data_IF_451967172574
#
_entry.id   IF_451967172574
#
_cell.length_a   1.000
_cell.length_b   1.000
_cell.length_c   1.000
_cell.angle_alpha   90.00
_cell.angle_beta   90.00
_cell.angle_gamma   90.00
#
_symmetry.space_group_name_H-M   'P 1'
#
loop_
_entity.id
_entity.type
_entity.pdbx_description
1 polymer ?
#
# COMPACT_ATOMS: atom_id res chain seq x y z
N UNK A 1 -7.43 -0.61 -33.82
CA UNK A 1 -6.27 -0.81 -32.85
C UNK A 1 -7.29 -0.70 -31.57
N UNK A 2 -7.69 -1.52 -30.60
CA UNK A 2 -8.27 -0.85 -29.08
C UNK A 2 -7.54 0.03 -28.64
N UNK A 3 -7.91 1.40 -28.02
CA UNK A 3 -6.78 2.21 -27.26
C UNK A 3 -6.74 1.80 -26.02
N UNK A 4 -5.16 2.00 -25.37
CA UNK A 4 -4.76 1.20 -24.07
C UNK A 4 -5.37 2.39 -23.04
N UNK A 5 -6.07 1.63 -21.84
CA UNK A 5 -6.60 2.75 -20.56
C UNK A 5 -5.11 3.91 -20.41
N UNK A 6 -5.94 4.25 -19.88
CA UNK A 6 -4.97 5.49 -19.72
C UNK A 6 -4.83 5.46 -18.22
N UNK A 7 -3.52 5.46 -16.98
CA UNK A 7 -3.26 5.55 -15.59
C UNK A 7 -2.99 7.05 -15.74
N UNK A 8 -3.40 7.70 -14.42
CA UNK A 8 -3.21 8.96 -14.08
C UNK A 8 -2.53 8.59 -12.57
N UNK A 9 -1.75 10.04 -11.98
CA UNK A 9 -1.65 10.02 -10.95
C UNK A 9 -0.03 9.23 -10.42
N UNK A 10 -0.22 8.63 -8.93
CA UNK A 10 0.86 7.84 -9.00
C UNK A 10 1.82 7.11 -10.47
N UNK A 11 3.19 7.01 -10.84
CA UNK A 11 3.54 6.19 -11.66
C UNK A 11 3.52 4.83 -10.99
N UNK A 12 3.20 3.75 -12.13
CA UNK A 12 3.60 2.53 -12.14
C UNK A 12 4.75 1.98 -12.47
N UNK A 13 5.55 0.95 -11.92
CA UNK A 13 6.81 0.41 -12.95
C UNK A 13 6.08 -0.52 -14.30
N UNK A 14 6.28 -0.79 -15.25
CA UNK A 14 5.46 -0.97 -16.49
C UNK A 14 4.81 -2.42 -16.35
N UNK A 15 5.42 -3.19 -15.56
CA UNK A 15 4.93 -4.43 -15.03
C UNK A 15 3.60 -4.40 -14.69
N UNK A 16 3.77 -3.43 -13.63
CA UNK A 16 2.25 -3.37 -12.59
C UNK A 16 1.46 -2.76 -13.11
N UNK A 17 1.76 -1.31 -14.27
CA UNK A 17 1.30 -0.82 -15.10
C UNK A 17 -0.10 -1.82 -16.32
N UNK A 18 0.92 -2.28 -16.70
CA UNK A 18 0.04 -3.56 -17.97
C UNK A 18 -0.88 -4.22 -16.92
N UNK A 19 -0.58 -4.91 -15.76
CA UNK A 19 -1.72 -5.43 -14.94
C UNK A 19 -2.83 -4.39 -15.05
N UNK A 20 -2.55 -3.71 -14.15
CA UNK A 20 -4.09 -2.56 -14.08
C UNK A 20 -4.39 -2.42 -15.68
N UNK A 21 -4.03 -2.10 -16.39
CA UNK A 21 -4.99 -1.88 -17.87
C UNK A 21 -5.40 -3.05 -18.66
N UNK A 22 -4.46 -4.67 -18.02
CA UNK A 22 -5.25 -5.93 -18.46
C UNK A 22 -6.52 -5.56 -17.53
N UNK A 23 -6.77 -5.17 -16.34
CA UNK A 23 -7.90 -5.26 -15.39
C UNK A 23 -8.96 -4.31 -15.88
N UNK A 24 -8.45 -3.19 -16.49
CA UNK A 24 -9.44 -2.33 -16.49
C UNK A 24 -10.07 -2.50 -18.68
N UNK A 25 -9.38 -3.09 -19.12
CA UNK A 25 -10.01 -3.51 -20.32
C UNK A 25 -10.66 -4.46 -19.80
N UNK A 26 -10.63 -5.50 -19.53
CA UNK A 26 -11.66 -6.50 -19.00
C UNK A 26 -12.95 -6.13 -18.03
N UNK A 27 -12.66 -5.11 -17.34
CA UNK A 27 -13.85 -4.23 -16.91
C UNK A 27 -14.78 -3.46 -18.04
N UNK A 28 -13.95 -3.17 -19.15
CA UNK A 28 -14.29 -2.19 -19.79
C UNK A 28 -14.67 -0.56 -19.17
N UNK A 29 -12.93 -0.60 -18.89
CA UNK A 29 -13.24 0.68 -18.35
C UNK A 29 -11.44 1.20 -19.11
N UNK A 30 -11.71 2.68 -19.51
CA UNK A 30 -10.40 3.68 -20.31
C UNK A 30 -9.58 4.75 -19.23
N UNK A 31 -10.03 4.47 -17.89
CA UNK A 31 -8.86 5.48 -17.02
C UNK A 31 -9.15 5.06 -15.90
N UNK A 32 -8.20 4.89 -15.19
CA UNK A 32 -7.76 4.96 -13.84
C UNK A 32 -6.63 5.85 -13.23
N UNK A 33 -6.97 6.24 -11.77
CA UNK A 33 -6.01 7.32 -11.12
C UNK A 33 -5.62 6.34 -9.92
N UNK A 34 -4.17 6.26 -10.13
CA UNK A 34 -3.31 5.59 -8.91
C UNK A 34 -3.04 6.54 -7.71
N UNK A 35 -3.26 6.48 -6.81
CA UNK A 35 -3.40 7.33 -5.66
C UNK A 35 -2.17 7.06 -4.93
N UNK A 36 -1.79 5.52 -4.74
CA UNK A 36 -0.28 5.54 -3.73
C UNK A 36 -0.05 4.20 -4.24
N UNK A 37 1.67 3.66 -4.65
CA UNK A 37 2.61 2.51 -4.93
C UNK A 37 3.12 2.43 -4.08
N UNK A 38 4.39 1.55 -4.23
CA UNK A 38 5.18 1.05 -3.48
C UNK A 38 6.17 2.16 -2.97
N UNK A 39 7.12 2.08 -1.27
CA UNK A 39 7.80 3.04 -0.33
C UNK A 39 8.65 2.01 -0.28
N UNK A 40 9.90 2.91 -0.23
CA UNK A 40 10.94 2.51 0.90
C UNK A 40 10.25 3.17 2.37
N UNK A 41 11.05 1.96 3.09
CA UNK A 41 11.13 1.89 4.51
C UNK A 41 11.19 3.66 5.21
N UNK A 42 11.61 4.06 4.61
CA UNK A 42 11.99 5.71 5.15
C UNK A 42 10.49 6.53 4.68
N UNK A 43 10.19 6.49 3.49
CA UNK A 43 8.98 6.68 3.19
C UNK A 43 7.71 6.27 3.86
N UNK A 44 7.84 5.21 4.21
CA UNK A 44 6.55 4.54 4.95
C UNK A 44 7.02 5.36 6.48
N UNK A 45 8.26 4.86 6.82
CA UNK A 45 8.37 5.72 8.59
C UNK A 45 7.87 7.26 8.37
N UNK A 46 7.73 8.43 7.41
CA UNK A 46 6.94 9.55 7.57
C UNK A 46 5.85 9.25 7.21
N UNK A 47 4.98 8.01 6.61
CA UNK A 47 3.56 8.22 6.45
C UNK A 47 3.13 7.44 7.76
N UNK A 48 3.67 6.68 8.63
CA UNK A 48 3.17 6.84 10.09
C UNK A 48 3.21 7.78 10.82
N UNK A 49 4.15 8.62 10.36
CA UNK A 49 4.12 9.76 11.69
C UNK A 49 3.24 10.67 11.01
N UNK A 50 2.86 11.34 9.94
CA UNK A 50 2.15 11.66 9.15
C UNK A 50 1.01 11.34 9.69
N UNK A 51 0.00 10.17 9.26
CA UNK A 51 -0.89 9.45 9.68
C UNK A 51 -1.19 9.58 11.42
N UNK A 52 -0.06 9.75 12.51
CA UNK A 52 -0.34 9.59 13.83
C UNK A 52 -0.14 11.04 14.25
N UNK A 53 -0.05 12.40 13.94
CA UNK A 53 -0.10 13.15 13.94
C UNK A 53 -1.21 13.75 13.39
N UNK A 54 -1.60 13.23 12.35
CA UNK A 54 -3.07 13.83 11.87
C UNK A 54 -4.36 13.33 12.99
N UNK A 55 -4.53 12.03 13.15
CA UNK A 55 -5.37 10.95 13.82
C UNK A 55 -5.29 10.71 14.88
N UNK A 56 -4.19 10.78 15.24
CA UNK A 56 -3.91 10.28 16.54
C UNK A 56 -3.01 9.08 16.88
N UNK A 57 -2.89 8.53 18.31
CA UNK A 57 -2.21 7.64 18.61
C UNK A 57 -3.07 6.10 18.34
N UNK A 58 -4.37 6.22 18.85
CA UNK A 58 -5.21 5.35 18.71
C UNK A 58 -5.52 4.70 17.35
N UNK A 59 -5.75 5.85 16.66
CA UNK A 59 -6.28 5.58 15.26
C UNK A 59 -5.20 4.65 14.24
N UNK A 60 -3.69 5.27 14.77
CA UNK A 60 -2.37 4.74 14.06
C UNK A 60 -2.06 3.82 14.67
N UNK A 61 -2.26 3.49 15.68
CA UNK A 61 -2.54 1.56 16.85
C UNK A 61 -3.22 0.64 15.66
N UNK A 62 -4.89 1.34 15.35
CA UNK A 62 -5.36 0.65 14.79
C UNK A 62 -5.26 -0.08 13.56
N UNK A 63 -4.42 1.26 13.03
CA UNK A 63 -4.93 0.89 11.36
C UNK A 63 -2.94 -0.50 11.06
N UNK A 64 -1.96 0.43 11.78
CA UNK A 64 -0.78 -0.13 11.89
C UNK A 64 -0.04 -0.53 13.07
N UNK A 65 -1.00 -0.52 14.48
CA UNK A 65 -0.59 -1.34 15.66
C UNK A 65 0.22 -3.07 15.38
N UNK A 66 -0.13 -3.55 14.36
CA UNK A 66 0.32 -5.02 14.33
C UNK A 66 2.01 -5.01 13.20
N UNK A 67 2.92 -6.12 13.98
CA UNK A 67 3.41 -6.43 13.36
C UNK A 67 4.46 -5.28 12.76
N UNK A 68 5.60 -4.97 12.56
CA UNK A 68 6.06 -3.99 11.59
C UNK A 68 5.93 -2.76 11.95
N UNK A 69 4.61 -2.13 11.73
CA UNK A 69 4.11 -1.20 11.71
C UNK A 69 3.87 -0.35 12.79
N UNK A 70 3.55 -1.33 14.03
CA UNK A 70 3.54 -1.45 15.69
C UNK A 70 5.17 -1.05 16.17
N UNK A 71 5.76 -1.72 15.74
CA UNK A 71 7.22 -1.22 16.03
C UNK A 71 7.72 -0.28 16.06
N UNK A 72 7.80 0.83 14.74
CA UNK A 72 7.87 1.83 14.36
C UNK A 72 7.03 2.76 14.92
N UNK A 73 5.95 2.58 15.71
CA UNK A 73 5.03 3.26 16.04
C UNK A 73 5.19 2.94 17.46
N UNK A 74 5.69 2.51 18.39
CA UNK A 74 6.22 2.04 19.34
C UNK A 74 7.85 3.14 19.74
N UNK A 75 8.59 3.17 18.38
CA UNK A 75 9.92 3.86 18.22
C UNK A 75 9.18 5.27 18.09
N UNK A 76 8.20 5.73 17.32
CA UNK A 76 7.96 6.88 17.58
C UNK A 76 7.47 7.88 18.88
N UNK A 77 6.85 6.65 19.38
CA UNK A 77 5.79 7.33 20.88
C UNK A 77 7.36 7.86 21.82
N UNK A 78 8.49 6.62 22.21
CA UNK A 78 8.90 6.53 23.03
C UNK A 78 10.09 7.49 22.79
N UNK A 79 10.83 8.08 21.47
CA UNK A 79 11.71 8.84 21.18
C UNK A 79 11.50 10.15 20.49
N UNK A 80 10.29 10.36 20.40
CA UNK A 80 9.75 11.67 19.76
C UNK A 80 10.43 12.61 20.95
N UNK A 81 10.19 12.39 22.10
CA UNK A 81 10.28 13.52 23.18
C UNK A 81 11.80 13.98 23.31
N UNK A 82 12.25 13.34 23.10
CA UNK A 82 14.01 13.13 23.43
C UNK A 82 15.10 13.52 22.16
N UNK A 83 14.38 12.93 20.81
CA UNK A 83 15.18 13.22 19.69
C UNK A 83 14.93 13.59 18.99
N UNK A 84 15.95 14.08 18.06
CA UNK A 84 15.62 14.82 16.52
C UNK A 84 14.68 13.94 15.45
N UNK A 85 14.15 14.39 15.13
CA UNK A 85 12.62 13.80 13.95
C UNK A 85 13.74 12.98 12.95
N UNK A 86 14.53 13.45 12.62
CA UNK A 86 15.30 12.60 11.80
C UNK A 86 15.77 11.37 11.98
N UNK A 87 16.23 11.16 13.42
CA UNK A 87 16.97 10.17 13.73
C UNK A 87 15.83 9.26 13.93
N UNK A 88 14.50 9.56 14.97
CA UNK A 88 13.73 9.17 14.74
C UNK A 88 13.09 8.46 14.00
N UNK A 89 13.19 8.94 12.89
CA UNK A 89 12.65 8.34 11.80
C UNK A 89 13.30 7.19 10.87
N UNK A 90 15.08 7.73 10.94
CA UNK A 90 16.13 6.62 10.90
C UNK A 90 15.69 5.18 11.71
N UNK A 91 15.38 5.12 12.90
CA UNK A 91 15.06 4.10 14.47
C UNK A 91 13.84 3.35 13.41
N UNK A 92 12.66 3.87 13.20
CA UNK A 92 11.77 3.14 12.82
C UNK A 92 11.38 3.08 10.98
N UNK A 93 12.52 3.41 10.55
CA UNK A 93 12.71 2.60 9.20
C UNK A 93 13.77 1.15 9.59
N UNK A 94 14.73 1.21 10.39
CA UNK A 94 15.53 0.25 10.87
C UNK A 94 14.56 -1.05 11.25
N UNK A 95 13.88 -0.47 12.44
CA UNK A 95 13.16 -1.51 13.11
C UNK A 95 12.15 -1.97 12.02
N UNK A 96 11.59 -1.57 11.07
CA UNK A 96 10.35 -2.05 10.07
C UNK A 96 11.46 -3.01 9.37
N UNK A 97 12.93 -2.61 8.77
CA UNK A 97 13.03 -3.54 7.99
C UNK A 97 13.99 -4.61 8.45
N UNK A 98 14.21 -4.52 9.68
CA UNK A 98 14.90 -5.81 10.78
C UNK A 98 13.35 -6.71 11.00
N UNK A 99 12.06 -5.98 11.19
CA UNK A 99 11.09 -7.22 11.65
C UNK A 99 10.71 -7.60 10.53
N UNK A 100 10.64 -7.03 9.26
CA UNK A 100 10.32 -8.00 8.03
C UNK A 100 11.14 -8.93 8.04
N UNK A 101 12.81 -8.83 8.22
CA UNK A 101 13.60 -9.45 7.73
C UNK A 101 13.35 -10.62 8.38
N UNK A 102 13.13 -10.51 9.82
CA UNK A 102 13.21 -11.45 10.63
C UNK A 102 11.91 -12.59 10.57
N UNK A 103 10.59 -11.30 9.84
CA UNK A 103 9.54 -12.21 9.93
C UNK A 103 9.54 -13.04 8.34
N UNK A 104 10.41 -12.75 7.24
CA UNK A 104 10.00 -13.42 5.95
C UNK A 104 10.15 -15.03 6.03
N UNK A 105 10.36 -15.68 7.01
CA UNK A 105 10.25 -17.11 7.56
C UNK A 105 8.49 -17.84 7.49
N UNK A 106 8.10 -16.57 8.66
CA UNK A 106 7.10 -17.28 9.09
C UNK A 106 5.34 -16.08 7.46
N UNK A 107 5.64 -15.76 7.03
CA UNK A 107 4.45 -15.03 5.46
C UNK A 107 4.04 -13.84 6.54
N UNK A 108 5.15 -12.67 7.43
CA UNK A 108 4.82 -11.44 8.21
C UNK A 108 4.87 -10.21 7.51
N UNK A 109 4.38 -10.09 6.03
CA UNK A 109 4.54 -9.10 5.70
C UNK A 109 2.80 -8.50 5.29
N UNK A 110 2.02 -9.23 5.87
CA UNK A 110 0.59 -9.10 5.99
C UNK A 110 0.56 -7.63 5.78
N UNK A 111 1.08 -6.71 7.08
CA UNK A 111 0.55 -5.35 7.40
C UNK A 111 1.25 -3.77 6.56
N UNK A 112 2.01 -4.73 5.78
CA UNK A 112 3.07 -3.28 5.42
C UNK A 112 3.67 -3.70 4.18
N UNK A 113 3.11 -4.09 3.45
CA UNK A 113 2.75 -4.65 1.87
C UNK A 113 3.58 -3.32 0.84
N UNK A 114 3.07 -2.07 0.90
CA UNK A 114 3.77 -0.97 0.30
C UNK A 114 5.05 -0.90 0.61
N UNK A 115 5.93 -1.77 1.19
CA UNK A 115 7.59 -2.15 1.29
C UNK A 115 7.53 -3.04 0.89
N UNK A 116 7.06 -4.11 0.30
CA UNK A 116 7.19 -5.58 -0.44
C UNK A 116 8.64 -5.08 -1.30
N UNK A 117 9.56 -6.31 -0.97
CA UNK A 117 10.64 -6.64 -2.28
C UNK A 117 9.97 -7.27 -3.06
N UNK A 118 8.76 -8.45 -2.84
CA UNK A 118 8.46 -9.43 -3.63
C UNK A 118 6.71 -9.11 -4.39
N UNK A 119 6.08 -7.96 -3.97
CA UNK A 119 5.10 -7.35 -4.88
C UNK A 119 5.34 -5.83 -4.88
N UNK A 120 4.88 -5.62 -6.12
CA UNK A 120 4.52 -4.21 -6.75
C UNK A 120 2.69 -4.15 -5.76
N UNK A 121 2.74 -2.83 -4.93
CA UNK A 121 1.31 -3.04 -4.12
C UNK A 121 1.35 -1.30 -5.09
N UNK A 122 0.13 -1.13 -4.83
CA UNK A 122 -0.73 -0.10 -5.83
C UNK A 122 -1.92 0.34 -4.96
N UNK A 123 -2.24 1.68 -4.46
CA UNK A 123 -4.04 1.85 -4.51
C UNK A 123 -4.38 2.64 -5.85
N UNK A 124 -5.78 2.26 -5.99
CA UNK A 124 -6.37 2.74 -6.85
C UNK A 124 -7.51 3.50 -6.38
N UNK A 125 -7.55 5.17 -6.52
CA UNK A 125 -8.93 5.98 -5.94
C UNK A 125 -10.00 5.48 -6.43
N UNK A 126 -11.25 4.95 -5.62
CA UNK A 126 -12.22 4.39 -6.49
C UNK A 126 -12.81 5.30 -6.76
N UNK A 127 -13.67 6.90 -6.88
CA UNK A 127 -13.74 7.87 -7.57
C UNK A 127 -13.35 7.62 -9.11
N UNK A 128 -11.99 7.32 -9.21
CA UNK A 128 -11.78 7.08 -10.85
C UNK A 128 -12.27 5.80 -11.18
N UNK A 129 -12.93 5.24 -10.59
CA UNK A 129 -13.90 3.93 -11.26
C UNK A 129 -15.14 3.98 -11.40
N UNK A 130 -15.68 3.88 -12.76
CA UNK A 130 -17.02 4.24 -12.99
C UNK A 130 -17.87 3.18 -12.75
N UNK A 131 -17.49 2.15 -12.67
CA UNK A 131 -18.13 0.77 -12.62
C UNK A 131 -17.39 0.09 -11.72
N UNK A 132 -17.64 -0.06 -10.78
CA UNK A 132 -17.06 -0.43 -9.53
C UNK A 132 -16.97 -2.17 -9.82
N UNK A 133 -18.26 -2.54 -10.11
CA UNK A 133 -18.40 -4.41 -10.09
C UNK A 133 -17.82 -4.65 -11.04
N UNK A 134 -17.80 -4.07 -12.05
CA UNK A 134 -16.58 -5.05 -13.41
C UNK A 134 -15.25 -4.68 -13.04
N UNK A 135 -14.82 -3.61 -12.29
CA UNK A 135 -13.12 -3.57 -11.98
C UNK A 135 -13.29 -4.56 -10.47
N UNK A 136 -14.28 -4.89 -9.68
CA UNK A 136 -14.27 -5.62 -8.80
C UNK A 136 -13.74 -7.16 -9.10
N UNK A 137 -14.87 -7.41 -10.15
CA UNK A 137 -14.92 -8.49 -11.03
C UNK A 137 -13.75 -9.07 -11.27
N UNK A 138 -13.05 -8.18 -12.20
CA UNK A 138 -11.74 -8.17 -13.05
C UNK A 138 -10.48 -8.02 -12.39
N UNK A 139 -10.53 -7.53 -11.22
CA UNK A 139 -9.21 -7.43 -10.12
C UNK A 139 -9.40 -9.31 -9.13
N UNK A 140 -10.30 -9.20 -9.00
CA UNK A 140 -10.24 -10.45 -8.18
C UNK A 140 -10.04 -12.09 -8.91
N UNK A 141 -10.32 -11.63 -10.36
CA UNK A 141 -10.00 -12.80 -11.69
C UNK A 141 -8.56 -12.58 -11.92
N UNK A 142 -8.01 -11.68 -11.49
CA UNK A 142 -6.70 -11.28 -12.65
C UNK A 142 -5.81 -12.46 -12.40
N UNK A 143 -4.89 -13.38 -12.92
CA UNK A 143 -3.98 -14.17 -12.70
C UNK A 143 -2.70 -13.56 -11.53
N UNK A 144 -1.92 -12.42 -12.33
CA UNK A 144 -0.93 -11.91 -11.41
C UNK A 144 -1.31 -11.20 -10.37
N UNK A 145 -2.68 -10.75 -9.45
CA UNK A 145 -3.29 -10.31 -8.54
C UNK A 145 -3.23 -11.30 -7.47
N UNK A 146 -2.33 -11.39 -6.45
CA UNK A 146 -1.91 -12.30 -5.43
C UNK A 146 -3.08 -12.14 -4.29
N UNK A 147 -3.33 -10.48 -4.23
CA UNK A 147 -4.30 -10.07 -3.34
C UNK A 147 -4.69 -8.51 -3.28
N UNK A 148 -6.01 -8.19 -3.10
CA UNK A 148 -7.01 -7.75 -3.38
C UNK A 148 -7.95 -6.93 -2.57
N UNK A 149 -7.80 -6.00 -2.10
CA UNK A 149 -8.88 -5.84 -1.17
C UNK A 149 -9.32 -3.93 -1.64
N UNK A 150 -10.76 -4.15 -0.86
CA UNK A 150 -11.53 -2.87 -1.66
C UNK A 150 -12.29 -2.36 -0.72
N UNK A 151 -12.66 -1.04 -1.06
CA UNK A 151 -13.53 -0.47 -0.58
C UNK A 151 -14.70 -0.90 0.92
N UNK A 152 -14.82 -1.75 0.45
CA UNK A 152 -16.06 -2.18 1.48
C UNK A 152 -15.76 -3.64 2.56
N UNK A 153 -14.69 -4.16 2.02
CA UNK A 153 -14.16 -5.33 3.00
C UNK A 153 -13.31 -5.10 4.03
N UNK A 154 -12.99 -3.85 4.33
CA UNK A 154 -12.42 -3.06 5.60
C UNK A 154 -12.78 -2.03 6.40
N UNK A 155 -12.96 -1.64 7.61
CA UNK A 155 -12.96 -0.17 7.97
C UNK A 155 -12.03 0.85 7.80
N UNK A 156 -11.87 1.40 7.24
CA UNK A 156 -12.23 2.15 5.80
C UNK A 156 -11.45 2.30 4.93
N UNK A 157 -10.91 1.16 4.11
CA UNK A 157 -10.15 1.67 2.93
C UNK A 157 -10.79 2.53 2.05
N UNK A 158 -10.18 3.64 1.90
CA UNK A 158 -10.95 4.68 0.68
C UNK A 158 -10.72 4.09 -0.31
N UNK A 159 -10.21 2.77 -0.92
CA UNK A 159 -9.30 2.58 -1.97
C UNK A 159 -9.13 1.32 -2.53
N UNK A 160 -8.82 0.85 -3.80
CA UNK A 160 -8.43 -0.64 -4.26
C UNK A 160 -7.08 -1.01 -3.76
N UNK A 161 -6.60 -1.64 -2.80
CA UNK A 161 -5.74 -2.51 -2.85
C UNK A 161 -5.26 -2.78 -3.61
N UNK A 162 -4.52 -3.46 -4.86
CA UNK A 162 -3.50 -3.91 -5.43
C UNK A 162 -2.09 -4.99 -4.89
N UNK A 163 -1.77 -5.99 -4.49
CA UNK A 163 -0.82 -6.62 -4.68
C UNK A 163 -0.67 -7.60 -5.86
N UNK A 164 0.56 -7.39 -6.71
CA UNK A 164 0.81 -7.91 -8.03
C UNK A 164 2.12 -8.67 -7.41
N UNK A 165 2.36 -10.08 -7.98
CA UNK A 165 3.71 -10.71 -7.67
C UNK A 165 4.90 -10.35 -8.67
N UNK A 166 5.74 -9.78 -8.16
CA UNK A 166 7.26 -9.19 -9.17
C UNK A 166 7.82 -10.33 -10.03
N UNK A 167 7.80 -10.70 -11.36
CA UNK A 167 8.17 -11.49 -12.39
C UNK A 167 9.51 -10.90 -13.11
#
# INVERSE_FOLDING_TARGET
>A
MEKMPILTGQLLPHAAANVLQEILRSAGLTTARVSDVGRTFDEQAKVLVDYYKLHGAAAAKALYGHGPGGKAIAIFEEEMKSKPMPEVLRHMSDAMRDAITKEIGHGGQKHLMHTSSTHFVFDVAPSSILNHAAFVKAASQHPKVTRFLHPHSLPPDKVFHLEVKKF
#
